data_IF_200662437529
#
_entry.id   IF_200662437529
#
_cell.length_a   1.000
_cell.length_b   1.000
_cell.length_c   1.000
_cell.angle_alpha   90.00
_cell.angle_beta   90.00
_cell.angle_gamma   90.00
#
_symmetry.space_group_name_H-M   'P 1'
#
loop_
_entity.id
_entity.type
_entity.pdbx_description
1 polymer ?
#
# COMPACT_ATOMS: atom_id res chain seq x y z
N UNK A 1 -11.25 0.21 -7.93
CA UNK A 1 -10.31 -0.02 -7.14
C UNK A 1 -10.78 0.29 -5.42
N UNK A 2 -11.42 -0.52 -4.60
CA UNK A 2 -12.10 -0.75 -3.92
C UNK A 2 -13.26 -1.95 -3.72
N UNK A 3 -13.83 -2.58 -2.57
CA UNK A 3 -15.05 -3.40 -2.22
C UNK A 3 -15.46 -2.82 -1.13
N UNK A 4 -16.68 -3.35 -1.94
CA UNK A 4 -18.59 -2.63 -0.83
C UNK A 4 -18.46 -3.71 0.42
N UNK A 5 -19.19 -2.93 1.45
CA UNK A 5 -19.84 -3.45 2.41
C UNK A 5 -20.11 -5.26 2.48
N UNK A 6 -20.92 -5.43 1.51
CA UNK A 6 -21.76 -6.44 0.89
C UNK A 6 -20.82 -7.63 0.73
N UNK A 7 -19.59 -7.35 0.02
CA UNK A 7 -18.28 -8.44 -0.66
C UNK A 7 -17.64 -8.29 0.44
N UNK A 8 -17.71 -7.47 1.77
CA UNK A 8 -16.54 -7.70 2.74
C UNK A 8 -17.70 -9.00 3.75
N UNK A 9 -18.54 -8.95 4.04
CA UNK A 9 -19.65 -9.74 4.58
C UNK A 9 -19.81 -11.41 3.83
N UNK A 10 -19.99 -11.12 2.64
CA UNK A 10 -19.77 -11.96 1.69
C UNK A 10 -18.54 -13.02 2.04
N UNK A 11 -17.30 -12.50 2.31
CA UNK A 11 -15.90 -13.06 2.37
C UNK A 11 -16.00 -13.33 3.93
N UNK A 12 -16.31 -13.06 4.75
CA UNK A 12 -16.75 -13.56 6.18
C UNK A 12 -17.44 -14.76 6.42
N UNK A 13 -18.64 -14.38 5.68
CA UNK A 13 -19.40 -15.19 5.58
C UNK A 13 -18.69 -16.95 5.78
N UNK A 14 -18.34 -16.94 4.81
CA UNK A 14 -17.99 -18.51 3.87
C UNK A 14 -16.75 -18.57 4.99
N UNK A 15 -15.91 -18.19 5.89
CA UNK A 15 -15.50 -18.29 6.77
C UNK A 15 -15.49 -19.03 8.00
N UNK A 16 -14.96 -20.00 8.48
CA UNK A 16 -14.65 -20.20 9.81
C UNK A 16 -14.63 -19.50 10.90
N UNK A 17 -14.52 -18.94 11.62
CA UNK A 17 -14.30 -17.88 13.33
C UNK A 17 -12.51 -18.36 13.51
N UNK A 18 -12.21 -19.89 13.14
CA UNK A 18 -10.80 -19.77 12.93
C UNK A 18 -9.98 -18.98 11.72
N UNK A 19 -10.43 -19.14 10.88
CA UNK A 19 -9.89 -17.99 9.61
C UNK A 19 -9.90 -16.82 9.76
N UNK A 20 -11.24 -16.52 10.16
CA UNK A 20 -11.14 -15.01 10.55
C UNK A 20 -10.11 -14.68 11.20
N UNK A 21 -9.95 -15.06 12.57
CA UNK A 21 -8.71 -14.93 13.62
C UNK A 21 -7.84 -14.88 12.91
N UNK A 22 -7.27 -16.17 11.78
CA UNK A 22 -5.99 -15.72 11.26
C UNK A 22 -5.56 -14.96 10.31
N UNK A 23 -7.31 -14.49 9.76
CA UNK A 23 -7.24 -13.16 8.51
C UNK A 23 -6.96 -11.87 9.85
N UNK A 24 -7.20 -11.57 10.49
CA UNK A 24 -6.85 -10.50 11.98
C UNK A 24 -5.56 -10.55 12.10
N UNK A 25 -4.69 -11.64 12.09
CA UNK A 25 -4.03 -11.61 12.59
C UNK A 25 -2.99 -11.21 11.63
N UNK A 26 -2.75 -11.93 10.44
CA UNK A 26 -2.36 -11.28 9.06
C UNK A 26 -2.66 -10.02 8.80
N UNK A 27 -3.37 -9.58 8.81
CA UNK A 27 -3.93 -7.90 8.77
C UNK A 27 -3.15 -6.98 9.30
N UNK A 28 -3.14 -7.16 10.86
CA UNK A 28 -2.68 -6.62 11.79
C UNK A 28 -0.99 -6.29 11.72
N UNK A 29 -0.43 -8.02 11.50
CA UNK A 29 0.84 -8.12 11.35
C UNK A 29 1.91 -8.02 10.14
N UNK A 30 1.10 -9.89 9.48
CA UNK A 30 2.29 -9.71 8.42
C UNK A 30 1.74 -8.92 6.96
N UNK A 31 0.27 -8.30 7.01
CA UNK A 31 0.04 -7.01 5.93
C UNK A 31 0.56 -6.35 6.35
N UNK A 32 1.11 -5.30 7.58
CA UNK A 32 1.34 -4.16 8.43
C UNK A 32 2.85 -4.04 8.16
N UNK A 33 3.86 -5.45 8.32
CA UNK A 33 4.82 -5.40 8.50
C UNK A 33 5.49 -5.46 6.93
N UNK A 34 4.62 -5.94 5.59
CA UNK A 34 4.89 -5.79 4.49
C UNK A 34 4.74 -4.63 3.91
N UNK A 35 3.66 -3.83 4.70
CA UNK A 35 3.67 -2.50 3.82
C UNK A 35 4.84 -1.45 4.36
N UNK A 36 5.63 -1.63 5.36
CA UNK A 36 6.57 -1.12 5.63
C UNK A 36 7.49 -1.40 5.12
N UNK A 37 8.21 -2.56 4.92
CA UNK A 37 9.12 -3.27 4.36
C UNK A 37 8.75 -3.02 2.34
N UNK A 38 8.02 -2.94 1.88
CA UNK A 38 8.29 -2.31 0.34
C UNK A 38 7.92 -0.74 0.72
N UNK A 39 7.54 0.28 1.97
CA UNK A 39 7.54 1.35 1.39
C UNK A 39 9.22 1.46 1.61
N UNK A 40 9.74 0.96 2.95
CA UNK A 40 10.86 1.35 2.66
C UNK A 40 11.68 0.97 1.86
N UNK A 41 11.87 -0.03 1.21
CA UNK A 41 12.50 -0.51 -0.27
C UNK A 41 12.16 0.74 -1.26
N UNK A 42 10.99 1.21 -1.43
CA UNK A 42 10.78 2.02 -2.85
C UNK A 42 11.12 3.39 -2.59
N UNK A 43 11.57 3.85 -0.86
CA UNK A 43 12.17 5.40 -0.49
C UNK A 43 13.41 5.01 -0.92
N UNK A 44 13.93 4.05 -0.77
CA UNK A 44 15.54 3.73 -1.39
C UNK A 44 15.75 3.95 -2.65
N UNK A 45 14.65 2.95 -3.33
CA UNK A 45 14.70 3.45 -4.80
C UNK A 45 14.72 4.49 -5.33
N UNK A 46 13.48 5.20 -4.97
CA UNK A 46 13.60 6.69 -5.37
C UNK A 46 14.74 7.70 -5.12
N UNK A 47 15.41 7.44 -3.67
CA UNK A 47 16.87 7.79 -3.22
C UNK A 47 17.72 7.52 -4.23
N UNK A 48 17.83 6.48 -4.57
CA UNK A 48 19.05 6.03 -5.20
C UNK A 48 18.93 6.74 -6.90
N UNK A 49 17.75 6.78 -7.63
CA UNK A 49 17.43 6.83 -9.05
C UNK A 49 17.61 8.17 -8.59
N UNK A 50 17.18 9.42 -8.05
CA UNK A 50 16.92 11.15 -8.12
C UNK A 50 18.28 11.21 -7.63
N UNK A 51 18.94 10.60 -6.41
CA UNK A 51 20.27 11.26 -6.10
C UNK A 51 20.82 12.60 -6.81
N UNK A 52 21.34 12.31 -7.80
CA UNK A 52 22.05 13.51 -8.40
C UNK A 52 20.86 14.91 -8.64
N UNK A 53 19.54 14.60 -8.03
CA UNK A 53 18.57 15.64 -7.95
C UNK A 53 17.99 15.83 -6.90
N UNK A 54 18.73 15.61 -5.93
CA UNK A 54 18.47 15.19 -4.43
C UNK A 54 17.38 16.49 -3.67
N UNK A 55 18.16 17.50 -3.76
CA UNK A 55 17.68 19.12 -3.42
C UNK A 55 16.12 19.33 -4.32
N UNK A 56 15.72 18.70 -5.31
CA UNK A 56 14.59 18.92 -5.97
C UNK A 56 13.42 18.05 -5.36
N UNK A 57 13.83 16.55 -5.50
CA UNK A 57 12.69 15.57 -5.55
C UNK A 57 12.88 14.55 -4.34
N UNK A 58 13.14 15.09 -3.13
CA UNK A 58 13.12 14.66 -1.92
C UNK A 58 11.75 14.47 -1.25
N UNK A 59 10.56 15.17 -1.80
CA UNK A 59 9.36 15.15 -1.81
C UNK A 59 8.91 13.59 -2.07
N UNK A 60 9.42 13.10 -3.24
CA UNK A 60 9.01 12.19 -3.76
C UNK A 60 9.31 10.84 -2.88
N UNK A 61 9.88 10.85 -1.75
CA UNK A 61 10.35 9.75 -0.76
C UNK A 61 8.89 9.87 0.12
N UNK A 62 7.79 11.11 0.31
CA UNK A 62 6.78 10.70 1.01
C UNK A 62 5.87 10.05 0.37
N UNK A 63 5.65 9.47 -1.15
CA UNK A 63 4.89 9.12 -1.85
C UNK A 63 4.70 7.38 -1.37
N UNK A 64 5.96 6.97 -1.27
CA UNK A 64 5.61 5.38 -0.54
C UNK A 64 5.02 5.35 0.96
N UNK A 65 5.45 6.19 1.49
CA UNK A 65 5.10 6.57 2.61
C UNK A 65 3.48 6.73 3.35
N UNK A 66 3.16 7.48 2.57
CA UNK A 66 1.55 8.19 1.81
C UNK A 66 1.23 6.37 1.85
N UNK A 67 1.41 5.62 0.82
CA UNK A 67 1.19 4.50 0.41
C UNK A 67 0.82 3.38 1.31
N UNK A 68 2.15 3.49 2.40
CA UNK A 68 2.38 2.78 3.71
C UNK A 68 1.09 2.85 4.78
N UNK A 69 1.11 4.40 4.79
CA UNK A 69 -0.31 4.61 5.70
C UNK A 69 -1.49 4.34 5.36
N UNK A 70 -1.80 4.16 3.90
CA UNK A 70 -3.05 3.80 3.36
C UNK A 70 -3.54 2.74 3.56
N UNK A 71 -2.56 1.46 3.56
CA UNK A 71 -2.53 0.19 3.49
C UNK A 71 -2.41 -0.21 4.64
N UNK A 72 -2.26 0.79 5.76
CA UNK A 72 -2.12 0.20 7.33
C UNK A 72 -4.27 0.77 7.54
N UNK A 73 -4.45 1.78 7.06
CA UNK A 73 -5.80 1.62 7.28
C UNK A 73 -7.04 1.26 6.74
N UNK A 74 -6.45 0.17 5.40
CA UNK A 74 -7.09 -0.75 5.02
C UNK A 74 -7.17 -1.56 5.64
N UNK A 75 -6.31 -1.99 6.45
CA UNK A 75 -5.95 -3.16 6.69
C UNK A 75 -6.30 -3.24 8.48
N UNK A 76 -6.16 -2.22 9.06
CA UNK A 76 -6.78 -1.88 10.85
C UNK A 76 -8.02 -2.03 10.36
N UNK A 77 -8.56 -1.18 9.36
CA UNK A 77 -10.33 -1.24 9.47
C UNK A 77 -10.94 -2.71 8.75
N UNK A 78 -9.97 -3.08 8.07
CA UNK A 78 -10.40 -4.98 7.86
C UNK A 78 -10.67 -5.58 9.11
N UNK A 79 -9.62 -5.64 9.77
CA UNK A 79 -9.35 -6.42 10.81
C UNK A 79 -10.27 -5.93 11.68
N UNK A 80 -11.00 -4.71 12.38
CA UNK A 80 -11.59 -4.29 13.06
C UNK A 80 -13.15 -4.61 12.66
N UNK A 81 -13.32 -4.40 11.43
CA UNK A 81 -14.99 -5.18 10.91
C UNK A 81 -14.71 -7.12 11.07
N UNK A 82 -13.57 -7.46 10.82
CA UNK A 82 -13.89 -8.67 11.13
C UNK A 82 -14.10 -9.57 12.63
N UNK A 83 -12.91 -8.42 13.50
CA UNK A 83 -13.79 -8.57 15.33
C UNK A 83 -15.09 -8.52 14.99
N UNK A 84 -15.78 -7.32 14.80
CA UNK A 84 -16.98 -7.24 14.84
C UNK A 84 -18.05 -8.24 14.15
N UNK A 85 -17.70 -8.36 13.29
CA UNK A 85 -18.45 -9.22 12.73
C UNK A 85 -18.35 -11.04 13.96
N UNK A 86 -17.34 -11.47 14.33
CA UNK A 86 -17.08 -12.00 15.13
C UNK A 86 -17.73 -12.45 16.31
N UNK A 87 -18.26 -10.90 16.95
CA UNK A 87 -18.95 -10.83 18.07
C UNK A 87 -20.24 -10.42 18.01
N UNK A 88 -20.52 -9.86 16.57
CA UNK A 88 -21.92 -9.10 16.37
C UNK A 88 -22.67 -10.16 14.90
N UNK A 89 -22.15 -10.75 14.41
CA UNK A 89 -22.46 -11.20 13.28
C UNK A 89 -23.08 -10.48 12.07
N UNK A 90 -22.64 -9.04 12.36
CA UNK A 90 -22.77 -7.66 11.18
C UNK A 90 -21.42 -6.69 11.36
N UNK A 91 -21.57 -5.46 10.12
CA UNK A 91 -20.23 -5.39 10.21
C UNK A 91 -20.86 -4.11 9.67
N UNK A 92 -19.64 -2.87 10.56
CA UNK A 92 -20.30 -1.59 10.30
C UNK A 92 -19.60 -0.93 8.74
N UNK A 93 -21.12 -0.16 8.10
CA UNK A 93 -21.00 0.14 6.94
C UNK A 93 -20.01 1.46 6.59
N UNK A 94 -19.66 2.28 7.67
CA UNK A 94 -18.91 3.57 7.68
C UNK A 94 -17.45 3.25 8.07
N UNK A 95 -17.03 1.91 8.11
CA UNK A 95 -15.93 1.24 8.68
C UNK A 95 -15.19 0.82 7.38
N UNK A 96 -16.31 -0.05 6.85
CA UNK A 96 -16.37 -0.99 5.37
C UNK A 96 -15.97 0.28 4.34
N UNK A 97 -16.38 1.49 4.58
CA UNK A 97 -16.52 2.51 3.49
C UNK A 97 -14.71 3.03 3.47
N UNK A 98 -14.71 3.18 5.19
CA UNK A 98 -13.12 3.63 5.22
C UNK A 98 -11.98 2.86 5.00
N UNK A 99 -12.09 1.10 4.69
CA UNK A 99 -11.56 0.62 4.69
C UNK A 99 -11.52 0.50 2.79
N UNK A 100 -12.77 0.63 2.32
CA UNK A 100 -12.42 0.50 0.78
C UNK A 100 -11.66 1.79 0.43
N UNK A 101 -12.03 2.97 0.95
CA UNK A 101 -11.21 4.39 0.51
C UNK A 101 -9.73 4.58 0.32
N UNK A 102 -9.53 4.01 1.83
CA UNK A 102 -8.21 3.69 2.14
C UNK A 102 -7.85 2.75 0.92
N UNK A 103 -8.03 1.26 0.70
CA UNK A 103 -8.01 0.48 -0.64
C UNK A 103 -7.61 1.52 -1.79
N UNK A 104 -8.51 2.36 -2.37
CA UNK A 104 -8.33 2.91 -3.44
C UNK A 104 -7.66 4.09 -3.43
N UNK A 105 -6.98 4.88 -2.29
CA UNK A 105 -6.34 5.45 -1.77
C UNK A 105 -4.91 4.70 -2.34
N UNK A 106 -4.76 3.79 -1.77
CA UNK A 106 -3.20 3.02 -1.50
C UNK A 106 -2.86 3.02 -2.86
N UNK A 107 -3.84 2.52 -3.38
CA UNK A 107 -3.59 2.33 -5.05
C UNK A 107 -3.17 3.21 -5.81
N UNK A 108 -3.52 4.05 -5.96
CA UNK A 108 -3.52 5.47 -6.34
C UNK A 108 -1.85 5.33 -6.14
N UNK A 109 -1.84 5.73 -5.21
CA UNK A 109 -0.16 5.81 -4.19
C UNK A 109 0.34 5.31 -5.13
N UNK A 110 0.57 3.66 -4.75
CA UNK A 110 1.32 2.52 -5.33
C UNK A 110 1.59 2.92 -6.82
N UNK A 111 0.40 3.08 -8.00
CA UNK A 111 0.52 3.65 -9.36
C UNK A 111 2.10 4.83 -9.70
N UNK A 112 1.38 5.53 -8.54
CA UNK A 112 2.21 7.31 -8.43
C UNK A 112 4.08 6.74 -8.33
N UNK A 113 4.20 5.82 -7.84
CA UNK A 113 5.36 5.52 -7.26
C UNK A 113 5.70 4.56 -8.21
N UNK A 114 5.40 3.41 -8.98
CA UNK A 114 5.48 2.96 -10.07
C UNK A 114 6.14 3.80 -11.07
N UNK A 115 5.55 4.72 -11.20
CA UNK A 115 5.23 6.19 -12.52
C UNK A 115 6.42 6.63 -12.07
N UNK A 116 7.58 6.98 -11.04
CA UNK A 116 8.44 8.03 -10.24
C UNK A 116 9.54 6.91 -10.58
N UNK A 117 9.39 5.21 -10.11
CA UNK A 117 10.50 4.46 -10.18
C UNK A 117 11.11 4.60 -11.83
N UNK A 118 9.63 3.92 -12.53
CA UNK A 118 9.78 3.73 -14.15
C UNK A 118 10.71 5.42 -14.03
N UNK A 119 10.31 6.45 -14.53
CA UNK A 119 11.01 7.48 -14.54
C UNK A 119 12.00 7.58 -14.54
N UNK A 120 12.43 7.21 -13.10
CA UNK A 120 13.91 7.43 -12.62
C UNK A 120 14.45 6.27 -13.26
N UNK A 121 14.45 4.99 -13.42
CA UNK A 121 15.24 4.25 -13.76
C UNK A 121 15.75 4.51 -15.30
N UNK A 122 14.66 5.37 -16.62
CA UNK A 122 14.40 5.14 -17.63
C UNK A 122 15.39 6.68 -18.07
N UNK A 123 15.66 7.26 -16.69
CA UNK A 123 16.60 9.02 -17.02
C UNK A 123 18.24 8.04 -16.63
N UNK A 124 18.25 7.00 -15.98
CA UNK A 124 19.45 6.79 -15.71
C UNK A 124 19.54 5.37 -16.66
N UNK A 125 19.40 5.19 -17.25
CA UNK A 125 19.53 4.07 -18.25
C UNK A 125 19.82 4.97 -19.25
N UNK A 126 19.44 5.82 -19.70
CA UNK A 126 19.29 7.15 -20.86
C UNK A 126 20.63 7.70 -20.94
N UNK A 127 20.72 8.27 -19.30
CA UNK A 127 22.18 8.94 -18.84
C UNK A 127 23.31 7.80 -19.05
N UNK A 128 23.26 6.87 -19.20
CA UNK A 128 24.36 6.04 -18.85
C UNK A 128 24.43 5.72 -20.44
N UNK A 129 23.60 5.56 -21.33
CA UNK A 129 23.92 5.20 -22.51
C UNK A 129 24.40 6.64 -23.41
N UNK A 130 24.38 7.66 -22.85
CA UNK A 130 24.80 8.87 -24.05
C UNK A 130 26.19 8.66 -23.62
N UNK A 131 26.54 8.61 -21.91
CA UNK A 131 28.28 8.43 -21.69
C UNK A 131 29.17 8.10 -22.18
N UNK A 132 29.30 6.86 -23.35
CA UNK A 132 30.29 6.47 -23.75
C UNK A 132 31.06 7.55 -24.88
N UNK A 133 30.49 8.02 -25.32
CA UNK A 133 31.23 9.50 -26.70
C UNK A 133 31.57 10.22 -26.20
N UNK A 134 32.36 10.84 -25.24
CA UNK A 134 32.92 11.35 -24.16
C UNK A 134 34.44 11.08 -23.78
N UNK A 135 34.68 9.62 -23.71
CA UNK A 135 36.02 9.33 -23.12
C UNK A 135 37.25 9.22 -24.32
#
# INVERSE_FOLDING_TARGET
>A
MGFGQAEILAFLTERSDQMINAYINFNQVWDSLFALIYGVMYVAWVSILFKPYSQKFKVLNLLPFAQVLFDWFENFSLAALSKQYLAEGTISSSTALIASTASSIKWVFSLLVYAVILVGAVMRIVGALKKPSQR
#
